data_IF_979159327941
#
_entry.id   IF_979159327941
#
_cell.length_a   1.000
_cell.length_b   1.000
_cell.length_c   1.000
_cell.angle_alpha   90.00
_cell.angle_beta   90.00
_cell.angle_gamma   90.00
#
_symmetry.space_group_name_H-M   'P 1'
#
loop_
_entity.id
_entity.type
_entity.pdbx_description
1 polymer ?
#
# COMPACT_ATOMS: atom_id res chain seq x y z
N UNK A 1 9.31 78.00 5.57
CA UNK A 1 9.02 78.91 4.41
C UNK A 1 10.20 79.13 4.14
N UNK A 2 10.44 78.78 2.58
CA UNK A 2 9.88 78.46 1.63
C UNK A 2 10.89 77.77 0.76
N UNK A 3 10.18 76.51 0.21
CA UNK A 3 9.70 76.60 -1.20
C UNK A 3 10.79 75.12 -1.87
N UNK A 4 10.05 74.62 -2.64
CA UNK A 4 10.68 73.53 -3.84
C UNK A 4 10.28 74.90 -4.83
N UNK A 5 11.44 74.07 -5.98
CA UNK A 5 10.55 73.48 -6.94
C UNK A 5 11.64 72.70 -7.62
N UNK A 6 11.18 71.28 -8.32
CA UNK A 6 12.04 70.33 -9.29
C UNK A 6 12.58 70.95 -10.28
N UNK A 7 13.77 70.06 -10.51
CA UNK A 7 13.88 69.71 -12.26
C UNK A 7 14.67 68.56 -12.36
N UNK A 8 14.41 68.54 -14.05
CA UNK A 8 13.73 67.03 -14.38
C UNK A 8 14.79 66.71 -15.10
N UNK A 9 15.07 65.15 -15.75
CA UNK A 9 15.70 64.84 -16.70
C UNK A 9 16.88 64.33 -16.41
N UNK A 10 17.36 63.11 -16.94
CA UNK A 10 17.64 62.10 -17.21
C UNK A 10 18.41 61.54 -17.74
N UNK A 11 18.55 60.08 -18.27
CA UNK A 11 20.00 59.68 -18.50
C UNK A 11 20.05 58.20 -17.74
N UNK A 12 19.69 56.93 -19.33
CA UNK A 12 19.84 56.02 -18.77
C UNK A 12 20.98 55.32 -18.65
N UNK A 13 21.28 54.48 -17.92
CA UNK A 13 22.75 53.40 -17.33
C UNK A 13 22.52 52.39 -16.48
N UNK A 14 21.24 51.50 -17.95
CA UNK A 14 21.38 49.86 -17.16
C UNK A 14 22.60 49.62 -16.62
N UNK A 15 21.95 48.86 -15.22
CA UNK A 15 22.87 48.26 -14.38
C UNK A 15 22.78 46.41 -14.81
N UNK A 16 23.53 45.82 -15.76
CA UNK A 16 22.80 44.19 -15.38
C UNK A 16 22.45 44.01 -13.96
N UNK A 17 21.05 43.66 -14.27
CA UNK A 17 20.54 42.69 -13.12
C UNK A 17 21.10 41.20 -13.01
N UNK A 18 21.89 41.01 -12.19
CA UNK A 18 22.56 39.50 -12.20
C UNK A 18 21.84 38.72 -11.40
N UNK A 19 20.91 37.95 -12.54
CA UNK A 19 20.11 37.08 -12.61
C UNK A 19 20.93 35.86 -12.83
N UNK A 20 21.78 35.16 -12.34
CA UNK A 20 22.06 33.79 -11.78
C UNK A 20 21.85 32.97 -10.95
N UNK A 21 20.95 32.20 -11.34
CA UNK A 21 20.53 30.86 -10.90
C UNK A 21 21.31 30.59 -9.50
N UNK A 22 20.81 30.97 -7.98
CA UNK A 22 21.06 30.18 -7.25
C UNK A 22 21.00 28.60 -7.35
N UNK A 23 22.02 28.11 -7.50
CA UNK A 23 22.62 26.57 -7.86
C UNK A 23 21.48 25.36 -6.89
N UNK A 24 20.39 24.76 -7.96
CA UNK A 24 19.82 23.54 -7.41
C UNK A 24 20.28 23.37 -6.81
N UNK A 25 20.05 22.92 -5.39
CA UNK A 25 20.42 22.33 -4.28
C UNK A 25 21.39 20.77 -5.29
N UNK A 26 22.70 20.72 -4.80
CA UNK A 26 23.22 19.42 -5.18
C UNK A 26 22.49 18.64 -4.33
N UNK A 27 21.68 18.10 -5.25
CA UNK A 27 21.07 16.62 -4.33
C UNK A 27 22.14 15.80 -4.33
N UNK A 28 22.68 14.93 -3.28
CA UNK A 28 23.52 14.55 -3.08
C UNK A 28 23.13 12.72 -3.84
N UNK A 29 23.15 12.81 -4.78
CA UNK A 29 23.03 11.84 -5.74
C UNK A 29 24.00 10.75 -5.29
N UNK A 30 23.72 10.05 -4.16
CA UNK A 30 24.52 8.74 -3.69
C UNK A 30 24.82 7.77 -5.03
N UNK A 31 26.11 8.21 -5.16
CA UNK A 31 26.80 7.36 -6.05
C UNK A 31 26.29 6.10 -6.73
N UNK A 32 26.39 5.32 -7.71
CA UNK A 32 26.39 4.06 -8.01
C UNK A 32 26.83 2.82 -7.45
N UNK A 33 28.37 3.30 -6.66
CA UNK A 33 29.70 2.75 -5.67
C UNK A 33 28.95 3.11 -4.98
N UNK A 34 27.81 2.69 -3.93
CA UNK A 34 27.60 2.81 -3.19
C UNK A 34 27.31 1.60 -1.75
N UNK A 35 27.59 1.19 -0.72
CA UNK A 35 27.90 0.14 -0.25
C UNK A 35 26.33 -0.64 -0.48
N UNK A 36 24.77 -0.27 -0.32
CA UNK A 36 24.20 -0.62 -0.34
C UNK A 36 23.55 -1.62 -1.82
N UNK A 37 24.25 -1.03 -2.69
CA UNK A 37 23.83 -1.11 -3.97
C UNK A 37 25.18 -2.18 -4.93
N UNK A 38 26.43 -2.47 -3.83
CA UNK A 38 27.13 -3.29 -4.20
C UNK A 38 26.61 -4.92 -3.79
N UNK A 39 26.33 -4.58 -1.88
CA UNK A 39 26.09 -5.76 -1.19
C UNK A 39 24.61 -6.32 -2.63
N UNK A 40 24.24 -5.55 -2.63
CA UNK A 40 22.83 -5.90 -3.91
C UNK A 40 23.11 -6.74 -5.12
N UNK A 41 23.91 -6.37 -5.80
CA UNK A 41 24.48 -6.76 -7.12
C UNK A 41 25.43 -8.34 -6.66
N UNK A 42 25.81 -8.57 -5.18
CA UNK A 42 26.52 -9.32 -4.64
C UNK A 42 25.53 -10.09 -4.67
N UNK A 43 24.80 -10.27 -3.70
CA UNK A 43 23.33 -11.00 -3.94
C UNK A 43 22.67 -11.21 -4.87
N UNK A 44 22.39 -10.33 -5.38
CA UNK A 44 22.16 -10.92 -7.41
C UNK A 44 23.35 -12.17 -7.55
N UNK A 45 24.77 -11.84 -7.71
CA UNK A 45 25.44 -12.68 -7.75
C UNK A 45 25.72 -14.08 -7.74
N UNK A 46 25.39 -14.14 -6.19
CA UNK A 46 24.93 -14.93 -5.41
C UNK A 46 23.76 -16.20 -5.81
N UNK A 47 22.76 -15.65 -6.13
CA UNK A 47 21.82 -16.12 -6.54
C UNK A 47 22.18 -17.97 -7.92
N UNK A 48 22.62 -17.38 -9.14
CA UNK A 48 23.29 -18.48 -9.97
C UNK A 48 24.74 -19.49 -8.77
N UNK A 49 25.12 -19.03 -8.25
CA UNK A 49 26.55 -19.75 -7.43
C UNK A 49 25.47 -20.37 -6.75
N UNK A 50 24.52 -20.05 -6.06
CA UNK A 50 23.72 -20.84 -5.01
C UNK A 50 22.64 -21.97 -5.67
N UNK A 51 22.22 -21.79 -6.57
CA UNK A 51 21.69 -22.72 -7.83
C UNK A 51 22.34 -23.88 -8.11
N UNK A 52 23.51 -23.32 -8.86
CA UNK A 52 24.83 -24.32 -9.23
C UNK A 52 25.40 -25.24 -8.28
N UNK A 53 25.26 -24.79 -7.01
CA UNK A 53 25.79 -25.84 -5.11
C UNK A 53 24.59 -26.47 -5.18
N UNK A 54 23.86 -25.66 -5.19
CA UNK A 54 22.72 -26.32 -4.81
C UNK A 54 22.26 -27.76 -5.92
N UNK A 55 22.04 -27.92 -7.30
CA UNK A 55 22.04 -28.41 -7.90
C UNK A 55 23.46 -29.68 -8.39
N UNK A 56 24.49 -29.04 -7.78
CA UNK A 56 25.26 -30.03 -8.34
C UNK A 56 24.88 -31.42 -7.95
N UNK A 57 25.97 -32.47 -8.62
CA UNK A 57 25.75 -33.85 -8.27
C UNK A 57 24.73 -34.04 -8.19
N UNK A 58 23.64 -34.13 -8.51
CA UNK A 58 21.68 -34.42 -8.71
C UNK A 58 21.42 -33.70 -6.97
N UNK A 59 22.14 -33.01 -6.40
CA UNK A 59 21.56 -32.10 -5.30
C UNK A 59 21.63 -32.75 -4.25
N UNK A 60 22.04 -34.05 -3.65
CA UNK A 60 22.36 -34.59 -2.49
C UNK A 60 23.50 -34.83 -1.74
N UNK A 61 24.68 -34.79 -2.72
CA UNK A 61 25.99 -34.42 -1.98
C UNK A 61 26.03 -33.44 -0.50
N UNK A 62 26.38 -33.62 0.37
CA UNK A 62 26.15 -33.03 1.84
C UNK A 62 27.46 -32.12 1.67
N UNK A 63 28.28 -32.49 1.07
CA UNK A 63 29.60 -30.93 0.99
C UNK A 63 28.32 -29.88 0.11
N UNK A 64 28.21 -30.02 -0.61
CA UNK A 64 27.80 -29.37 -1.89
C UNK A 64 26.70 -28.37 -1.87
N UNK A 65 25.54 -29.36 -0.51
CA UNK A 65 24.57 -28.65 0.35
C UNK A 65 25.09 -27.76 1.38
N UNK A 66 25.81 -28.07 1.72
CA UNK A 66 26.75 -27.35 2.72
C UNK A 66 27.05 -25.57 2.26
N UNK A 67 27.72 -25.36 1.58
CA UNK A 67 28.68 -24.68 0.48
C UNK A 67 26.92 -23.91 0.21
N UNK A 68 25.89 -24.60 -0.43
CA UNK A 68 24.91 -23.99 -1.17
C UNK A 68 23.95 -23.21 0.12
N UNK A 69 23.84 -24.02 1.01
CA UNK A 69 23.52 -23.39 2.53
C UNK A 69 24.43 -22.33 2.97
N UNK A 70 25.40 -22.11 2.93
CA UNK A 70 25.95 -21.05 3.64
C UNK A 70 26.22 -19.82 2.63
N UNK A 71 26.02 -19.98 0.96
CA UNK A 71 26.00 -19.09 0.19
C UNK A 71 24.43 -18.05 0.27
N UNK A 72 23.25 -18.91 0.47
CA UNK A 72 22.00 -18.75 1.06
C UNK A 72 21.59 -17.76 2.37
N UNK A 73 22.63 -18.47 3.36
CA UNK A 73 22.57 -17.89 4.63
C UNK A 73 23.59 -16.63 4.87
N UNK A 74 24.52 -16.39 4.18
CA UNK A 74 25.36 -15.62 3.88
C UNK A 74 24.38 -13.95 2.68
N UNK A 75 23.56 -14.42 1.90
CA UNK A 75 22.60 -13.73 0.81
C UNK A 75 21.60 -13.00 1.75
N UNK A 76 21.07 -13.86 2.74
CA UNK A 76 19.92 -13.53 3.42
C UNK A 76 20.18 -12.49 4.23
N UNK A 77 21.76 -12.94 5.22
CA UNK A 77 22.01 -12.38 6.09
C UNK A 77 22.54 -10.60 5.80
N UNK A 78 23.17 -10.63 4.52
CA UNK A 78 23.33 -9.36 3.80
C UNK A 78 22.19 -8.33 3.75
N UNK A 79 21.13 -9.00 3.10
CA UNK A 79 19.72 -8.60 3.30
C UNK A 79 19.26 -8.05 4.12
N UNK A 80 19.51 -8.54 5.17
CA UNK A 80 19.40 -7.85 6.38
C UNK A 80 19.92 -6.50 6.68
N UNK A 81 21.05 -6.62 6.78
CA UNK A 81 22.32 -5.60 6.87
C UNK A 81 22.00 -4.38 5.98
N UNK A 82 21.97 -4.61 4.67
CA UNK A 82 21.83 -3.68 3.52
C UNK A 82 20.76 -2.96 3.65
N UNK A 83 19.55 -3.46 4.30
CA UNK A 83 17.92 -2.85 4.55
C UNK A 83 18.25 -1.95 5.65
N UNK A 84 19.27 -2.32 6.54
CA UNK A 84 19.40 -0.95 7.71
C UNK A 84 20.27 -0.32 7.61
N UNK A 85 21.13 -0.42 7.02
CA UNK A 85 22.22 0.31 5.93
C UNK A 85 21.91 1.46 5.22
N UNK A 86 21.02 1.14 4.09
CA UNK A 86 20.36 2.16 3.43
C UNK A 86 19.38 3.51 4.26
N UNK A 87 18.32 2.49 4.90
CA UNK A 87 17.68 3.22 6.04
C UNK A 87 18.46 4.66 6.98
N UNK A 88 19.45 4.11 7.47
CA UNK A 88 20.26 4.92 8.12
C UNK A 88 21.25 6.42 7.48
N UNK A 89 21.40 5.48 6.28
CA UNK A 89 22.56 6.46 5.57
C UNK A 89 21.91 7.35 4.73
N UNK A 90 20.56 7.13 3.94
CA UNK A 90 20.19 7.57 3.03
C UNK A 90 20.90 7.71 1.46
N UNK A 91 21.34 6.59 1.50
CA UNK A 91 22.03 6.21 0.24
C UNK A 91 21.07 5.33 -0.87
N UNK A 92 19.75 6.02 -1.39
CA UNK A 92 18.89 5.75 -2.29
C UNK A 92 19.17 6.37 -3.12
N UNK A 93 19.28 4.82 -4.62
CA UNK A 93 20.02 5.52 -5.71
C UNK A 93 18.64 4.73 -6.60
N UNK A 94 18.06 5.12 -7.66
CA UNK A 94 17.03 4.68 -8.48
C UNK A 94 17.34 3.10 -9.34
N UNK A 95 18.49 3.25 -9.68
CA UNK A 95 19.21 1.46 -9.23
C UNK A 95 18.53 0.71 -8.57
N UNK A 96 18.80 1.37 -6.92
CA UNK A 96 18.59 -0.44 -6.11
C UNK A 96 17.01 0.05 -5.60
N UNK A 97 16.26 1.18 -6.02
CA UNK A 97 14.66 0.90 -6.07
C UNK A 97 14.21 -0.20 -6.74
N UNK A 98 14.76 -0.32 -7.92
CA UNK A 98 14.44 -1.65 -8.92
C UNK A 98 14.67 -3.06 -8.63
N UNK A 99 16.45 -2.57 -8.29
CA UNK A 99 17.15 -4.00 -8.27
C UNK A 99 16.98 -4.84 -6.55
N UNK A 100 16.64 -4.06 -5.50
CA UNK A 100 16.65 -4.67 -4.60
C UNK A 100 15.25 -5.34 -4.13
N UNK A 101 14.34 -5.01 -4.79
CA UNK A 101 12.89 -5.69 -4.68
C UNK A 101 12.91 -6.89 -5.58
N UNK A 102 13.75 -7.57 -6.56
CA UNK A 102 13.97 -8.66 -7.29
C UNK A 102 15.21 -9.20 -6.47
N UNK A 103 16.12 -8.81 -6.03
CA UNK A 103 17.21 -9.23 -5.70
C UNK A 103 16.92 -9.97 -4.21
N UNK A 104 15.96 -9.24 -3.15
CA UNK A 104 15.49 -9.72 -2.36
C UNK A 104 14.78 -11.23 -1.84
N UNK A 105 14.15 -11.05 -3.55
CA UNK A 105 12.85 -12.35 -3.68
C UNK A 105 13.75 -13.17 -4.77
N UNK A 106 14.96 -12.80 -5.23
CA UNK A 106 15.84 -13.71 -6.21
C UNK A 106 16.05 -15.22 -5.49
N UNK A 107 17.01 -14.69 -4.41
CA UNK A 107 17.44 -15.66 -3.61
C UNK A 107 16.33 -17.05 -3.09
N UNK A 108 15.38 -16.53 -2.28
CA UNK A 108 14.25 -17.27 -1.84
C UNK A 108 13.36 -18.01 -2.98
N UNK A 109 13.14 -17.56 -4.06
CA UNK A 109 12.57 -17.58 -5.19
C UNK A 109 13.13 -18.99 -5.74
N UNK A 110 14.90 -18.37 -5.68
CA UNK A 110 15.43 -19.83 -6.52
C UNK A 110 15.74 -20.93 -5.80
N UNK A 111 15.67 -20.96 -4.48
CA UNK A 111 15.97 -22.47 -3.40
C UNK A 111 14.04 -22.74 -3.17
N UNK A 112 12.85 -22.25 -3.43
CA UNK A 112 12.06 -22.95 -3.55
C UNK A 112 11.73 -23.71 -4.56
N UNK A 113 12.31 -22.95 -5.99
CA UNK A 113 11.86 -23.85 -6.94
C UNK A 113 12.92 -24.99 -6.84
N UNK A 114 14.39 -24.82 -7.03
CA UNK A 114 15.49 -25.80 -6.56
C UNK A 114 15.47 -27.45 -5.89
N UNK A 115 14.52 -26.47 -4.72
CA UNK A 115 13.77 -27.56 -3.68
C UNK A 115 12.67 -28.67 -4.26
N UNK A 116 11.95 -27.67 -5.06
CA UNK A 116 10.72 -28.46 -5.41
C UNK A 116 11.15 -29.51 -6.52
N UNK A 117 12.49 -28.94 -7.55
CA UNK A 117 12.81 -29.72 -8.67
C UNK A 117 13.96 -31.13 -7.92
N UNK A 118 14.31 -30.58 -6.92
CA UNK A 118 14.82 -31.70 -6.50
C UNK A 118 13.77 -32.55 -5.59
N UNK A 119 12.19 -32.98 -5.97
CA UNK A 119 11.41 -33.57 -5.16
C UNK A 119 11.80 -33.06 -3.45
N UNK A 120 12.34 -32.38 -2.55
CA UNK A 120 12.61 -31.92 -1.57
C UNK A 120 11.02 -31.58 -1.00
N UNK A 121 10.47 -30.52 -2.13
CA UNK A 121 9.27 -29.40 -1.75
C UNK A 121 8.27 -29.97 -2.56
N UNK A 122 6.88 -29.87 -1.96
CA UNK A 122 5.96 -30.48 -3.11
C UNK A 122 5.54 -28.89 -4.04
N UNK A 123 5.30 -28.81 -5.22
CA UNK A 123 5.65 -27.80 -5.91
C UNK A 123 4.33 -26.76 -5.34
N UNK A 124 3.10 -27.67 -5.02
CA UNK A 124 1.89 -26.64 -3.73
C UNK A 124 2.31 -25.33 -3.15
N UNK A 125 3.58 -25.72 -2.67
CA UNK A 125 4.19 -24.89 -1.29
C UNK A 125 5.35 -23.80 -2.08
N UNK A 126 5.52 -24.32 -3.24
CA UNK A 126 6.68 -23.17 -3.95
C UNK A 126 5.41 -21.89 -4.18
N UNK A 127 4.59 -22.86 -5.59
CA UNK A 127 3.28 -21.94 -5.58
C UNK A 127 2.66 -20.93 -4.85
N UNK A 128 2.19 -21.86 -3.94
CA UNK A 128 1.65 -20.67 -2.11
C UNK A 128 2.56 -19.73 -2.20
N UNK A 129 4.08 -20.06 -2.12
CA UNK A 129 4.78 -18.65 -1.26
C UNK A 129 5.35 -17.69 -2.61
N UNK A 130 5.83 -18.11 -3.59
CA UNK A 130 6.09 -17.52 -4.78
C UNK A 130 5.16 -16.90 -5.46
N UNK A 131 3.17 -17.05 -5.61
CA UNK A 131 2.23 -16.45 -5.48
C UNK A 131 2.15 -15.38 -4.39
N UNK A 132 2.33 -15.50 -3.31
CA UNK A 132 2.36 -14.39 -2.33
C UNK A 132 3.09 -13.07 -2.73
N UNK A 133 4.49 -13.85 -2.61
CA UNK A 133 5.91 -12.76 -2.81
C UNK A 133 5.64 -12.21 -3.91
N UNK A 134 5.85 -12.60 -5.18
CA UNK A 134 5.75 -11.41 -6.07
C UNK A 134 4.25 -10.63 -6.04
N UNK A 135 2.78 -11.23 -5.76
CA UNK A 135 1.63 -10.66 -5.80
C UNK A 135 1.72 -9.51 -4.78
N UNK A 136 2.62 -9.40 -3.58
CA UNK A 136 2.71 -8.68 -2.68
C UNK A 136 3.68 -7.37 -3.01
N UNK A 137 4.68 -7.86 -4.04
CA UNK A 137 5.65 -6.96 -4.55
C UNK A 137 5.29 -6.10 -5.71
N UNK A 138 4.65 -6.78 -6.48
CA UNK A 138 3.73 -6.22 -7.29
C UNK A 138 2.24 -5.00 -7.04
N UNK A 139 1.70 -5.68 -5.64
CA UNK A 139 0.72 -4.15 -5.39
C UNK A 139 1.51 -3.49 -4.67
N UNK A 140 2.41 -3.86 -4.11
CA UNK A 140 3.72 -2.54 -3.51
C UNK A 140 3.76 -1.84 -4.35
N UNK A 141 4.28 -2.02 -5.49
CA UNK A 141 5.02 -1.06 -6.83
C UNK A 141 3.59 -0.25 -7.12
N UNK A 142 2.98 -0.87 -7.55
CA UNK A 142 1.42 -0.08 -7.70
C UNK A 142 0.86 0.74 -6.77
N UNK A 143 0.48 0.09 -5.29
CA UNK A 143 -0.14 1.20 -4.42
C UNK A 143 0.99 2.65 -4.39
N UNK A 144 2.80 2.33 -4.15
CA UNK A 144 3.54 3.00 -3.44
C UNK A 144 2.74 4.80 -4.96
N UNK A 145 2.57 4.46 -6.19
CA UNK A 145 1.84 5.68 -6.96
C UNK A 145 0.45 6.59 -6.24
N UNK A 146 -0.05 6.04 -5.30
CA UNK A 146 -1.44 6.44 -4.83
C UNK A 146 -1.19 6.54 -3.22
N UNK A 147 -1.08 5.68 -2.57
CA UNK A 147 -0.60 5.62 -0.80
C UNK A 147 0.24 5.07 -0.13
N UNK A 148 0.88 5.76 0.78
CA UNK A 148 1.78 5.13 1.61
C UNK A 148 1.18 3.79 2.72
N UNK A 149 1.30 2.39 2.28
CA UNK A 149 0.20 1.43 3.16
C UNK A 149 1.80 1.37 4.31
N UNK A 150 1.52 1.35 5.74
CA UNK A 150 1.93 1.09 6.78
C UNK A 150 2.37 -0.24 6.59
N UNK A 151 3.96 -0.61 7.56
CA UNK A 151 4.42 -1.70 7.70
C UNK A 151 3.80 -2.51 8.33
N UNK A 152 3.34 -4.16 7.78
CA UNK A 152 2.75 -5.22 8.89
C UNK A 152 3.70 -5.33 9.42
N UNK A 153 3.35 -5.73 11.22
CA UNK A 153 4.84 -6.66 11.85
C UNK A 153 4.95 -8.26 11.67
N UNK A 154 3.32 -8.53 10.85
CA UNK A 154 3.73 -10.01 10.01
C UNK A 154 4.48 -10.40 9.57
N UNK A 155 4.63 -9.21 8.52
CA UNK A 155 6.30 -9.28 7.44
C UNK A 155 7.42 -10.09 8.21
N UNK A 156 7.91 -9.15 9.35
CA UNK A 156 9.14 -9.61 9.69
C UNK A 156 9.18 -11.39 10.36
N UNK A 157 8.11 -11.96 10.97
CA UNK A 157 8.15 -13.19 11.70
C UNK A 157 8.34 -14.48 10.27
N UNK A 158 7.46 -13.74 9.35
CA UNK A 158 7.32 -14.14 8.08
C UNK A 158 8.73 -14.32 7.50
N UNK A 159 9.40 -13.57 7.18
CA UNK A 159 10.77 -13.81 6.60
C UNK A 159 11.60 -14.79 7.64
N UNK A 160 12.01 -14.47 8.62
CA UNK A 160 12.02 -15.28 9.61
C UNK A 160 12.17 -16.72 9.88
N UNK A 161 10.73 -17.05 9.97
CA UNK A 161 10.32 -18.94 9.34
C UNK A 161 10.66 -19.14 8.31
N UNK A 162 10.82 -18.14 7.36
CA UNK A 162 10.58 -18.95 5.84
C UNK A 162 11.85 -18.99 5.55
N UNK A 163 12.77 -17.75 6.05
CA UNK A 163 13.92 -18.53 5.63
C UNK A 163 14.67 -19.14 6.17
N UNK A 164 14.78 -19.73 7.67
CA UNK A 164 15.23 -20.79 8.38
C UNK A 164 14.55 -21.87 8.38
N UNK A 165 13.26 -21.93 7.55
CA UNK A 165 12.79 -23.56 6.87
C UNK A 165 13.38 -23.79 5.48
N UNK A 166 13.61 -22.77 4.79
CA UNK A 166 14.27 -23.25 3.60
C UNK A 166 15.90 -23.15 3.55
N UNK A 167 16.33 -22.69 4.41
CA UNK A 167 17.93 -22.54 5.68
C UNK A 167 17.98 -24.32 5.68
N UNK A 168 16.82 -24.79 6.51
CA UNK A 168 16.72 -26.11 6.86
C UNK A 168 16.39 -27.34 5.45
N UNK A 169 15.73 -26.65 4.56
CA UNK A 169 15.66 -27.74 3.63
C UNK A 169 16.81 -27.73 2.69
N UNK A 170 17.81 -26.28 2.21
CA UNK A 170 19.15 -26.67 2.05
C UNK A 170 19.90 -27.33 2.55
N UNK A 171 20.33 -27.98 3.89
CA UNK A 171 20.78 -29.01 4.77
C UNK A 171 20.25 -30.40 4.50
N UNK A 172 21.55 -31.14 4.34
CA UNK A 172 21.12 -32.67 4.61
C UNK A 172 20.70 -32.99 5.96
N UNK A 173 19.77 -32.90 6.80
CA UNK A 173 18.65 -32.91 8.10
C UNK A 173 18.62 -34.56 8.07
N UNK A 174 19.26 -35.00 8.78
CA UNK A 174 18.17 -36.43 9.32
C UNK A 174 17.97 -36.80 10.52
N UNK A 175 17.42 -37.41 11.20
CA UNK A 175 16.37 -37.41 12.59
C UNK A 175 15.57 -36.61 13.33
N UNK A 176 15.37 -36.15 14.22
CA UNK A 176 14.38 -35.00 14.58
C UNK A 176 14.42 -33.96 13.57
N UNK A 177 15.52 -33.46 13.29
CA UNK A 177 15.57 -32.35 12.56
C UNK A 177 15.03 -32.10 11.27
N UNK A 178 15.11 -33.31 10.47
CA UNK A 178 14.41 -33.33 9.38
C UNK A 178 12.56 -33.63 9.61
N UNK A 179 12.09 -33.81 11.10
CA UNK A 179 11.03 -33.97 10.93
C UNK A 179 10.80 -32.40 11.28
N UNK A 180 11.87 -31.35 12.43
CA UNK A 180 11.28 -29.92 12.68
C UNK A 180 11.22 -29.25 10.98
N UNK A 181 11.81 -29.16 10.31
CA UNK A 181 12.17 -28.79 8.59
C UNK A 181 10.64 -28.40 8.03
N UNK A 182 9.87 -29.92 8.29
CA UNK A 182 8.95 -29.58 7.89
C UNK A 182 7.61 -29.12 8.23
N UNK A 183 7.85 -28.97 10.21
CA UNK A 183 7.34 -28.13 11.03
C UNK A 183 6.76 -26.61 10.59
N UNK A 184 8.34 -26.22 10.39
CA UNK A 184 8.91 -25.09 10.21
C UNK A 184 8.42 -24.28 9.30
N UNK A 185 8.48 -25.43 8.17
CA UNK A 185 7.84 -24.90 6.87
C UNK A 185 6.49 -24.85 6.51
N UNK A 186 5.73 -25.79 7.45
CA UNK A 186 4.35 -25.62 7.18
C UNK A 186 3.89 -24.34 7.95
N UNK A 187 4.22 -23.73 9.18
CA UNK A 187 4.54 -22.41 9.77
C UNK A 187 4.74 -21.26 8.96
N UNK A 188 5.77 -21.46 8.23
CA UNK A 188 5.90 -20.49 7.25
C UNK A 188 5.00 -20.28 6.07
N UNK A 189 4.53 -21.55 5.73
CA UNK A 189 3.44 -21.16 4.73
C UNK A 189 1.97 -20.32 5.53
N UNK A 190 1.68 -21.12 6.52
CA UNK A 190 0.51 -20.32 7.56
C UNK A 190 0.99 -19.62 7.53
N UNK A 191 1.81 -18.50 7.86
CA UNK A 191 2.37 -17.28 8.43
C UNK A 191 1.89 -16.21 7.21
N UNK A 192 2.52 -17.33 5.62
CA UNK A 192 2.68 -16.42 4.46
C UNK A 192 1.26 -16.67 4.07
N UNK A 193 0.13 -17.25 4.11
CA UNK A 193 -1.21 -16.88 4.20
C UNK A 193 -1.96 -16.11 5.44
N UNK A 194 -1.80 -16.16 5.83
CA UNK A 194 -2.24 -15.29 7.00
C UNK A 194 -1.89 -13.90 6.38
N UNK A 195 -0.72 -13.79 6.62
CA UNK A 195 -0.38 -12.30 6.18
C UNK A 195 -0.77 -11.67 4.25
N UNK A 196 -1.03 -12.89 3.57
CA UNK A 196 -0.84 -12.64 2.66
C UNK A 196 -2.53 -12.02 2.07
N UNK A 197 -3.70 -12.73 3.20
CA UNK A 197 -4.80 -12.21 3.49
C UNK A 197 -5.30 -10.88 3.96
N UNK A 198 -4.24 -10.80 4.87
CA UNK A 198 -4.08 -9.25 5.45
C UNK A 198 -3.82 -8.10 4.76
N UNK A 199 -2.97 -8.63 3.53
CA UNK A 199 -2.71 -7.56 2.41
C UNK A 199 -3.77 -7.33 1.42
N UNK A 200 -4.54 -8.90 0.73
CA UNK A 200 -5.73 -8.52 0.33
C UNK A 200 -6.63 -7.86 0.91
N UNK A 201 -7.05 -8.06 2.14
CA UNK A 201 -8.01 -6.62 2.45
C UNK A 201 -7.68 -5.40 2.48
N UNK A 202 -6.71 -5.35 3.03
CA UNK A 202 -6.48 -3.34 3.06
C UNK A 202 -6.04 -3.03 1.63
N UNK A 203 -5.90 -3.65 0.39
CA UNK A 203 -6.15 -3.23 -0.97
C UNK A 203 -7.58 -3.17 -1.50
N UNK A 204 -8.69 -4.55 -0.96
CA UNK A 204 -9.59 -3.82 -0.98
C UNK A 204 -10.27 -2.66 -0.36
N UNK A 205 -10.09 -2.63 0.91
CA UNK A 205 -10.29 -1.22 1.56
C UNK A 205 -10.01 -0.10 0.31
N UNK A 206 -8.47 0.10 0.88
CA UNK A 206 -8.50 1.02 -0.68
C UNK A 206 -8.98 1.13 -1.44
N UNK A 207 -8.93 -0.07 -2.24
CA UNK A 207 -9.74 0.46 -3.79
C UNK A 207 -10.95 0.91 -3.12
N UNK A 208 -11.83 0.45 -1.97
CA UNK A 208 -13.23 0.88 -1.90
C UNK A 208 -13.44 2.52 -1.69
N UNK A 209 -12.26 3.21 -0.51
CA UNK A 209 -12.21 4.56 -0.41
C UNK A 209 -11.60 5.25 -1.71
N UNK A 210 -10.66 4.84 -3.22
CA UNK A 210 -10.72 5.58 -3.83
C UNK A 210 -12.01 5.75 -5.05
N UNK A 211 -13.19 4.69 -5.12
CA UNK A 211 -14.04 4.71 -5.84
C UNK A 211 -15.24 5.71 -5.13
N UNK A 212 -15.05 5.66 -3.85
CA UNK A 212 -16.07 6.56 -2.90
C UNK A 212 -15.61 8.40 -3.61
N UNK A 213 -13.91 8.55 -3.29
CA UNK A 213 -13.59 9.35 -3.74
C UNK A 213 -13.66 10.03 -5.06
N UNK A 214 -13.78 9.30 -6.06
CA UNK A 214 -13.90 9.65 -7.31
C UNK A 214 -15.61 9.85 -7.50
N UNK A 215 -16.16 9.36 -6.69
CA UNK A 215 -17.90 9.27 -6.69
C UNK A 215 -17.90 10.67 -6.07
N UNK A 216 -17.78 11.50 -5.16
CA UNK A 216 -17.52 12.46 -4.65
C UNK A 216 -16.95 13.93 -5.47
N UNK A 217 -16.09 13.62 -5.80
CA UNK A 217 -15.37 14.73 -6.86
C UNK A 217 -16.67 14.80 -8.16
N UNK A 218 -16.92 13.36 -9.10
CA UNK A 218 -17.85 13.90 -9.79
C UNK A 218 -18.86 14.17 -9.47
N UNK A 219 -19.64 14.05 -8.38
CA UNK A 219 -21.11 15.38 -7.99
C UNK A 219 -20.16 16.08 -7.17
N UNK A 220 -19.40 16.64 -6.73
CA UNK A 220 -18.77 18.44 -6.51
C UNK A 220 -18.54 18.81 -8.14
N UNK A 221 -18.11 18.29 -9.16
CA UNK A 221 -18.23 18.62 -10.23
C UNK A 221 -19.47 18.59 -11.33
N UNK A 222 -20.29 18.07 -11.08
CA UNK A 222 -21.61 18.44 -11.54
C UNK A 222 -22.36 19.28 -10.63
N UNK A 223 -22.15 19.38 -9.38
CA UNK A 223 -22.88 20.28 -8.29
C UNK A 223 -22.49 21.87 -8.66
N UNK A 224 -21.65 21.99 -9.35
CA UNK A 224 -20.48 23.04 -9.81
C UNK A 224 -21.11 23.38 -11.18
N UNK A 225 -20.73 22.68 -12.19
CA UNK A 225 -21.61 23.09 -13.45
C UNK A 225 -23.05 23.42 -13.52
N UNK A 226 -24.14 22.93 -12.08
CA UNK A 226 -25.33 23.43 -12.42
C UNK A 226 -25.28 24.88 -11.54
N UNK A 227 -24.55 24.95 -11.03
CA UNK A 227 -24.55 26.60 -10.22
C UNK A 227 -24.28 27.66 -10.96
N UNK A 228 -22.84 27.25 -12.46
CA UNK A 228 -22.66 28.00 -13.05
C UNK A 228 -23.80 28.44 -14.37
N UNK A 229 -24.43 27.08 -14.66
CA UNK A 229 -25.56 27.55 -15.64
C UNK A 229 -26.56 27.85 -14.45
N UNK A 230 -27.22 27.75 -13.80
CA UNK A 230 -28.00 28.53 -12.76
C UNK A 230 -27.61 30.24 -12.60
N UNK A 231 -26.38 30.12 -12.62
CA UNK A 231 -26.22 31.66 -12.52
C UNK A 231 -26.83 32.50 -13.76
N UNK A 232 -26.13 31.74 -15.19
CA UNK A 232 -26.11 32.34 -16.07
C UNK A 232 -27.33 32.88 -16.41
N UNK A 233 -28.46 31.96 -16.25
CA UNK A 233 -29.90 31.83 -16.17
C UNK A 233 -30.32 33.24 -15.55
N UNK A 234 -29.96 33.02 -13.92
CA UNK A 234 -30.52 34.82 -13.47
C UNK A 234 -30.15 35.62 -13.60
N UNK A 235 -28.75 35.72 -14.19
CA UNK A 235 -28.29 36.92 -14.90
C UNK A 235 -29.44 37.37 -16.54
N UNK A 236 -29.45 36.50 -17.06
CA UNK A 236 -30.45 36.42 -18.51
C UNK A 236 -31.38 36.57 -17.86
N UNK A 237 -32.47 36.66 -16.64
CA UNK A 237 -33.55 36.93 -16.37
C UNK A 237 -33.92 37.87 -15.82
N UNK A 238 -32.18 38.66 -14.90
CA UNK A 238 -32.33 39.79 -14.57
C UNK A 238 -32.25 40.69 -15.73
N UNK A 239 -31.59 40.54 -16.96
CA UNK A 239 -31.56 41.35 -18.11
C UNK A 239 -32.59 41.57 -18.80
N UNK A 240 -33.52 40.58 -18.88
CA UNK A 240 -34.71 40.30 -19.67
C UNK A 240 -36.02 41.05 -18.52
N UNK A 241 -35.68 41.83 -17.47
CA UNK A 241 -36.20 42.42 -17.03
C UNK A 241 -36.34 44.15 -17.32
N UNK A 242 -36.78 44.64 -18.78
CA UNK A 242 -37.45 45.96 -19.43
C UNK A 242 -38.71 46.76 -18.54
N UNK A 243 -39.03 47.45 -18.77
CA UNK A 243 -39.29 48.88 -18.19
C UNK A 243 -40.97 48.48 -17.82
N UNK A 244 -40.83 48.45 -16.47
CA UNK A 244 -42.22 48.20 -15.58
C UNK A 244 -43.09 49.63 -16.18
N UNK A 245 -44.32 48.86 -17.48
CA UNK A 245 -45.65 49.61 -18.13
C UNK A 245 -46.29 50.31 -16.84
N UNK A 246 -45.92 51.07 -16.23
CA UNK A 246 -47.04 52.06 -15.01
C UNK A 246 -48.45 51.87 -15.90
N UNK A 247 -49.33 51.06 -15.74
CA UNK A 247 -50.75 50.93 -15.92
C UNK A 247 -51.29 51.73 -14.38
N UNK A 248 -51.99 52.73 -14.53
CA UNK A 248 -53.29 53.48 -13.42
C UNK A 248 -54.32 52.22 -14.01
N UNK A 249 -54.58 51.74 -12.96
CA UNK A 249 -56.10 51.56 -12.89
C UNK A 249 -56.79 50.83 -11.76
N UNK A 250 -57.33 52.21 -10.93
CA UNK A 250 -58.11 51.53 -9.56
C UNK A 250 -59.14 50.74 -10.09
N UNK A 251 -59.58 49.51 -9.64
CA UNK A 251 -61.43 49.83 -8.95
C UNK A 251 -61.79 48.52 -8.44
N UNK A 252 -61.94 48.47 -7.27
CA UNK A 252 -62.31 47.41 -6.10
C UNK A 252 -62.61 45.81 -5.94
N UNK A 253 -63.25 45.25 -5.39
CA UNK A 253 -63.35 45.27 -4.28
C UNK A 253 -62.76 43.70 -3.24
N UNK A 254 -62.15 43.77 -1.99
CA UNK A 254 -61.66 42.72 -1.31
C UNK A 254 -62.94 42.51 -0.20
N UNK A 255 -62.66 41.47 0.83
CA UNK A 255 -62.32 40.19 1.22
C UNK A 255 -62.85 39.24 1.60
N UNK A 256 -61.88 37.89 1.37
CA UNK A 256 -62.14 36.93 2.42
C UNK A 256 -61.26 36.29 2.87
N UNK A 257 -61.26 36.28 4.02
CA UNK A 257 -60.26 35.30 5.05
C UNK A 257 -59.78 33.96 5.08
N UNK A 258 -59.01 33.48 6.17
CA UNK A 258 -58.10 32.50 5.82
C UNK A 258 -59.34 31.16 5.94
N UNK A 259 -58.86 30.22 6.07
CA UNK A 259 -59.31 28.62 6.56
C UNK A 259 -57.68 27.71 5.97
N UNK A 260 -57.38 27.33 6.73
CA UNK A 260 -57.03 26.72 8.60
C UNK A 260 -56.61 25.64 7.94
N UNK A 261 -55.25 25.48 9.04
CA UNK A 261 -54.33 24.49 8.50
C UNK A 261 -54.70 22.99 9.65
N UNK A 262 -54.16 22.01 9.39
CA UNK A 262 -54.97 21.03 9.88
C UNK A 262 -52.91 20.81 10.79
N UNK A 263 -52.85 20.82 11.70
CA UNK A 263 -51.66 20.23 12.50
C UNK A 263 -51.64 19.18 12.46
N UNK A 264 -50.64 18.26 13.13
CA UNK A 264 -50.17 16.70 12.97
C UNK A 264 -50.89 16.25 13.94
N UNK A 265 -51.16 15.27 13.77
CA UNK A 265 -51.73 13.80 14.62
C UNK A 265 -50.20 13.08 14.84
N UNK A 266 -50.07 13.01 16.16
CA UNK A 266 -49.56 11.45 16.95
C UNK A 266 -50.61 11.21 17.94
N UNK A 267 -50.93 10.20 18.12
CA UNK A 267 -49.75 9.29 18.42
C UNK A 267 -50.59 7.62 18.62
N UNK A 268 -49.64 6.37 18.75
CA UNK A 268 -49.53 5.55 19.69
C UNK A 268 -48.55 4.60 19.90
N UNK A 269 -48.10 4.89 21.31
CA UNK A 269 -47.64 4.00 22.06
C UNK A 269 -47.79 2.52 21.80
N UNK A 270 -46.53 1.74 21.49
CA UNK A 270 -46.65 0.58 21.69
C UNK A 270 -45.93 0.18 22.66
N UNK A 271 -46.78 -0.68 24.17
CA UNK A 271 -45.78 -1.11 25.25
C UNK A 271 -44.43 -1.82 24.94
N UNK A 272 -43.56 -1.53 26.49
CA UNK A 272 -42.71 -2.47 26.50
C UNK A 272 -43.44 -3.48 27.61
N UNK A 273 -42.96 -5.04 27.38
CA UNK A 273 -43.24 -6.07 28.24
C UNK A 273 -42.71 -6.95 27.58
N UNK A 274 -41.79 -7.78 29.63
CA UNK A 274 -41.75 -9.08 29.48
C UNK A 274 -40.52 -9.71 28.93
N UNK A 275 -39.55 -9.55 29.82
CA UNK A 275 -38.44 -10.22 30.10
C UNK A 275 -38.96 -12.05 30.30
N UNK A 276 -38.49 -13.47 30.18
CA UNK A 276 -38.42 -14.21 31.59
C UNK A 276 -38.53 -15.49 31.21
N UNK A 277 -37.01 -16.36 30.89
CA UNK A 277 -36.90 -17.55 31.66
C UNK A 277 -37.81 -19.04 30.54
N UNK A 278 -36.86 -20.39 30.31
CA UNK A 278 -36.41 -20.29 31.86
C UNK A 278 -35.78 -21.88 30.83
N UNK A 279 -34.58 -22.69 31.54
CA UNK A 279 -34.50 -24.24 31.30
C UNK A 279 -32.64 -24.68 30.05
N UNK A 280 -31.76 -24.57 31.34
CA UNK A 280 -31.26 -25.41 32.07
C UNK A 280 -31.55 -26.69 31.84
N UNK A 281 -29.96 -27.71 31.61
CA UNK A 281 -29.54 -29.14 32.18
C UNK A 281 -29.87 -30.25 31.93
N UNK A 282 -28.73 -30.62 31.16
CA UNK A 282 -29.41 -31.79 30.66
C UNK A 282 -26.89 -32.05 31.06
N UNK A 283 -26.61 -33.02 31.64
CA UNK A 283 -25.16 -33.79 32.22
C UNK A 283 -25.28 -34.70 31.16
N UNK A 284 -23.46 -35.36 31.68
CA UNK A 284 -23.35 -36.41 30.79
C UNK A 284 -22.90 -37.56 30.37
N UNK A 285 -22.25 -38.66 30.71
CA UNK A 285 -20.84 -38.52 31.10
C UNK A 285 -20.00 -39.53 29.72
N UNK A 286 -18.80 -40.27 30.45
CA UNK A 286 -17.90 -41.08 29.50
C UNK A 286 -18.00 -42.19 28.94
N UNK A 287 -17.64 -42.78 28.11
CA UNK A 287 -17.31 -43.88 27.40
C UNK A 287 -16.05 -43.85 26.63
N UNK A 288 -14.55 -44.32 26.69
CA UNK A 288 -13.97 -45.60 27.26
C UNK A 288 -13.97 -46.88 25.69
N UNK A 289 -13.09 -47.27 25.79
CA UNK A 289 -12.60 -48.58 24.80
C UNK A 289 -13.39 -48.67 23.05
N UNK A 290 -12.25 -48.41 22.67
CA UNK A 290 -11.58 -49.28 21.73
C UNK A 290 -10.79 -49.37 20.60
#
# INVERSE_FOLDING_TARGET
MTGVPASAAGGSGAKPVRGGKLGTAAVNQASLWNIANILTMVRLLLVPIFVMLLLHNGGYDPVWRSFAWAAFAVAMITDLFDGHLARRYNLVTDFGKIADPIADKAIMGAALICLSVLGDLPWWITGVILFRELGITLMRFWVIRHAVIPASRGGKLKTLAQGTAVGMYVLVLTGPLATLRFWMMMIAVVLTVLTGLDYVRQAVVLRRKGLAAERVAALEAVTSAADVTGADRTAAVADASGPEIRTDAADLPGPEGPADVPGPERPADVDAGAASRAGADARGPAEAER
#
